data_IF_843306564104
#
_entry.id   IF_843306564104
#
_cell.length_a   1.000
_cell.length_b   1.000
_cell.length_c   1.000
_cell.angle_alpha   90.00
_cell.angle_beta   90.00
_cell.angle_gamma   90.00
#
_symmetry.space_group_name_H-M   'P 1'
#
loop_
_entity.id
_entity.type
_entity.pdbx_description
1 polymer ?
#
# COMPACT_ATOMS: atom_id res chain seq x y z
N UNK A 1 18.89 -23.19 42.26
CA UNK A 1 19.00 -23.72 42.76
C UNK A 1 20.02 -24.67 42.83
N UNK A 2 21.48 -24.57 43.21
CA UNK A 2 22.02 -25.98 42.83
C UNK A 2 21.81 -27.01 44.05
N UNK A 3 21.47 -28.20 43.09
CA UNK A 3 21.00 -29.04 44.09
C UNK A 3 22.15 -30.21 43.70
N UNK A 4 22.40 -30.22 45.19
CA UNK A 4 23.37 -30.85 45.75
C UNK A 4 23.67 -32.49 45.18
N UNK A 5 24.43 -33.04 44.43
CA UNK A 5 24.07 -34.54 44.03
C UNK A 5 24.74 -35.45 46.17
N UNK A 6 23.47 -35.92 46.41
CA UNK A 6 24.02 -36.67 47.25
C UNK A 6 24.42 -38.13 47.31
N UNK A 7 25.67 -38.26 47.57
CA UNK A 7 25.91 -39.83 47.19
C UNK A 7 25.47 -40.47 48.25
N UNK A 8 24.55 -41.64 47.51
CA UNK A 8 24.44 -42.48 48.44
C UNK A 8 25.29 -43.81 48.92
N UNK A 9 25.88 -44.12 49.50
CA UNK A 9 26.98 -45.01 49.57
C UNK A 9 26.80 -46.28 49.35
N UNK A 10 27.50 -46.99 48.34
CA UNK A 10 27.59 -48.22 48.24
C UNK A 10 28.24 -49.22 49.08
N UNK A 11 27.11 -50.02 49.73
CA UNK A 11 26.89 -51.33 50.94
C UNK A 11 27.46 -52.63 50.15
N UNK A 12 29.04 -52.31 49.87
CA UNK A 12 28.90 -53.60 49.36
C UNK A 12 29.20 -54.81 50.11
N UNK A 13 27.63 -55.46 50.19
CA UNK A 13 27.71 -56.93 51.10
C UNK A 13 28.51 -57.52 50.30
N UNK A 14 29.72 -58.25 51.23
CA UNK A 14 30.53 -59.55 50.98
C UNK A 14 30.05 -60.73 51.27
N UNK A 15 30.43 -61.80 50.48
CA UNK A 15 30.37 -63.06 50.46
C UNK A 15 29.61 -63.53 51.72
N UNK A 16 28.79 -64.63 50.91
CA UNK A 16 28.51 -65.97 51.44
C UNK A 16 28.70 -66.99 50.29
N UNK A 17 29.53 -67.12 50.13
CA UNK A 17 29.87 -68.11 48.89
C UNK A 17 29.51 -69.84 49.79
N UNK A 18 28.81 -70.34 49.69
CA UNK A 18 27.95 -71.80 50.53
C UNK A 18 29.93 -72.30 50.48
N UNK A 19 30.11 -73.41 51.61
CA UNK A 19 30.92 -74.15 51.56
C UNK A 19 30.93 -75.44 50.01
N UNK A 20 31.49 -75.46 49.14
CA UNK A 20 32.14 -76.31 48.52
C UNK A 20 32.16 -77.47 49.32
N UNK A 21 31.65 -78.91 48.77
CA UNK A 21 31.71 -79.95 49.59
C UNK A 21 33.48 -80.22 49.45
N UNK A 22 34.54 -80.26 50.11
CA UNK A 22 35.56 -80.87 49.77
C UNK A 22 35.23 -82.66 48.68
N UNK A 23 35.45 -82.78 47.81
CA UNK A 23 35.68 -84.10 46.75
C UNK A 23 36.99 -84.52 47.20
N UNK A 24 37.52 -85.48 48.26
CA UNK A 24 37.99 -86.11 48.30
C UNK A 24 38.03 -87.26 46.99
N UNK A 25 39.28 -87.03 46.84
CA UNK A 25 39.90 -87.61 45.17
C UNK A 25 39.54 -88.96 45.26
N UNK A 26 38.42 -89.54 44.85
CA UNK A 26 37.56 -90.57 45.20
C UNK A 26 38.39 -91.18 43.50
N UNK A 27 38.60 -91.85 42.80
CA UNK A 27 38.56 -91.90 41.58
C UNK A 27 37.55 -91.84 40.67
N UNK A 28 37.55 -91.34 39.66
CA UNK A 28 36.23 -90.82 39.04
C UNK A 28 35.73 -92.04 38.52
N UNK A 29 34.13 -92.03 38.41
CA UNK A 29 33.60 -93.10 37.80
C UNK A 29 33.70 -93.34 36.29
N UNK A 30 34.27 -92.96 35.68
CA UNK A 30 34.98 -92.61 34.80
C UNK A 30 36.71 -93.40 34.41
N UNK A 31 37.47 -93.11 35.47
CA UNK A 31 38.97 -94.02 36.13
C UNK A 31 38.32 -95.29 36.14
N UNK A 32 37.56 -95.58 36.98
CA UNK A 32 36.79 -97.08 37.22
C UNK A 32 36.84 -97.80 36.19
N UNK A 33 35.71 -96.84 35.69
CA UNK A 33 35.42 -97.83 34.12
C UNK A 33 36.57 -97.91 33.22
N UNK A 34 37.07 -97.13 32.74
CA UNK A 34 38.72 -97.43 32.37
C UNK A 34 39.66 -98.50 32.92
N UNK A 35 39.70 -98.56 34.20
CA UNK A 35 40.41 -99.26 34.87
C UNK A 35 39.87 -101.14 34.67
N UNK A 36 38.46 -100.98 34.82
CA UNK A 36 37.58 -101.99 35.00
C UNK A 36 37.81 -103.03 33.24
N UNK A 37 37.90 -101.66 31.98
CA UNK A 37 37.89 -102.06 30.83
C UNK A 37 39.48 -102.69 30.64
N UNK A 38 40.70 -101.81 30.62
CA UNK A 38 41.92 -102.13 30.96
C UNK A 38 42.14 -103.96 31.46
N UNK A 39 41.91 -103.99 32.43
CA UNK A 39 41.61 -105.29 33.40
C UNK A 39 40.99 -106.56 32.50
N UNK A 40 39.74 -106.16 32.53
CA UNK A 40 39.20 -106.81 30.82
C UNK A 40 39.99 -107.63 30.02
N UNK A 41 40.40 -106.69 29.02
CA UNK A 41 41.71 -106.97 28.12
C UNK A 41 42.61 -107.34 28.21
N UNK A 42 43.12 -107.34 29.46
CA UNK A 42 44.56 -107.73 30.07
C UNK A 42 43.61 -109.79 30.04
N UNK A 43 42.96 -109.56 30.83
CA UNK A 43 42.34 -110.94 31.34
C UNK A 43 41.77 -111.56 30.00
N UNK A 44 41.17 -111.13 29.03
CA UNK A 44 40.83 -111.43 27.91
C UNK A 44 42.29 -111.72 26.98
N UNK A 45 43.52 -111.44 27.00
CA UNK A 45 44.45 -111.61 26.15
C UNK A 45 45.06 -112.83 26.81
N UNK A 46 45.09 -112.76 28.51
CA UNK A 46 45.68 -113.90 28.84
C UNK A 46 44.79 -115.55 28.93
N UNK A 47 43.34 -115.28 28.99
CA UNK A 47 42.88 -116.14 28.63
C UNK A 47 43.08 -116.56 27.01
N UNK A 48 43.09 -116.29 26.15
CA UNK A 48 43.25 -116.30 25.07
C UNK A 48 44.90 -116.59 24.60
N UNK A 49 46.07 -116.48 24.81
CA UNK A 49 47.45 -117.43 25.42
C UNK A 49 47.41 -118.61 26.01
N UNK A 50 46.44 -119.06 27.38
CA UNK A 50 46.15 -120.04 28.03
C UNK A 50 45.38 -121.03 27.06
N UNK A 51 44.74 -120.71 26.11
CA UNK A 51 44.25 -121.55 25.21
C UNK A 51 45.15 -122.00 23.62
N UNK A 52 45.81 -120.74 23.29
CA UNK A 52 47.03 -121.16 22.52
C UNK A 52 48.09 -122.27 23.44
N UNK A 53 48.87 -122.26 24.56
CA UNK A 53 49.39 -123.37 25.27
C UNK A 53 48.91 -124.54 26.01
N UNK A 54 47.55 -125.04 25.87
CA UNK A 54 47.18 -126.20 26.12
C UNK A 54 47.16 -126.68 27.80
N UNK A 55 47.11 -125.51 28.57
CA UNK A 55 46.92 -125.29 29.97
C UNK A 55 46.10 -125.54 30.99
N UNK A 56 45.83 -126.26 32.07
CA UNK A 56 44.64 -127.02 32.63
C UNK A 56 43.56 -126.03 32.99
N UNK A 57 42.37 -126.37 33.18
CA UNK A 57 40.91 -125.96 32.86
C UNK A 57 40.85 -125.12 33.84
N UNK A 58 41.45 -125.24 35.19
CA UNK A 58 41.02 -125.03 36.61
C UNK A 58 41.63 -122.98 36.72
N UNK A 59 42.80 -122.85 35.91
CA UNK A 59 43.14 -121.18 36.03
C UNK A 59 42.20 -120.32 34.98
N UNK A 60 41.61 -120.80 34.10
CA UNK A 60 40.36 -120.41 33.25
C UNK A 60 38.81 -119.99 33.90
N UNK A 61 38.93 -121.02 35.05
CA UNK A 61 37.50 -120.53 35.90
C UNK A 61 37.98 -119.63 37.10
N UNK A 62 38.97 -119.10 37.19
CA UNK A 62 39.62 -118.01 38.18
C UNK A 62 39.71 -116.66 37.08
N UNK A 63 40.02 -116.85 36.09
CA UNK A 63 39.93 -115.33 35.09
C UNK A 63 38.73 -115.23 34.56
N UNK A 64 37.62 -116.09 34.32
CA UNK A 64 36.41 -116.18 34.32
C UNK A 64 35.64 -115.40 35.45
N UNK A 65 35.99 -116.00 36.72
CA UNK A 65 35.68 -114.96 37.83
C UNK A 65 36.15 -113.40 37.85
N UNK A 66 37.23 -112.96 38.05
CA UNK A 66 37.81 -112.21 37.58
C UNK A 66 37.16 -111.08 36.86
N UNK A 67 36.96 -111.59 35.21
CA UNK A 67 36.06 -111.14 34.44
C UNK A 67 35.08 -110.52 35.11
N UNK A 68 33.81 -111.55 35.54
CA UNK A 68 32.73 -111.09 35.90
C UNK A 68 32.54 -110.34 36.91
N UNK A 69 33.33 -110.33 37.83
CA UNK A 69 33.92 -109.32 39.15
C UNK A 69 33.86 -107.90 38.54
N UNK A 70 34.92 -107.66 37.19
CA UNK A 70 35.38 -106.63 36.45
C UNK A 70 34.34 -106.15 35.41
N UNK A 71 33.18 -107.27 35.35
CA UNK A 71 32.26 -106.52 34.42
C UNK A 71 30.75 -106.08 35.46
N UNK A 72 30.96 -106.70 36.99
CA UNK A 72 30.00 -105.97 38.28
C UNK A 72 30.83 -104.67 38.01
N UNK A 73 31.74 -104.34 38.30
CA UNK A 73 32.15 -102.80 38.74
C UNK A 73 31.81 -101.89 37.80
N UNK A 74 32.28 -102.48 36.15
CA UNK A 74 31.69 -101.79 35.03
C UNK A 74 30.03 -101.35 35.16
N UNK A 75 29.27 -102.18 35.35
CA UNK A 75 28.16 -102.05 35.21
C UNK A 75 27.67 -101.12 36.74
N UNK A 76 27.89 -101.33 38.15
CA UNK A 76 28.27 -100.43 38.91
C UNK A 76 28.94 -98.77 38.55
N UNK A 77 29.77 -99.20 37.87
CA UNK A 77 30.20 -97.05 37.37
C UNK A 77 29.41 -96.95 36.31
N UNK A 78 28.64 -97.28 35.81
CA UNK A 78 27.89 -97.08 34.66
C UNK A 78 26.54 -96.56 35.49
N UNK A 79 26.10 -97.39 36.34
CA UNK A 79 24.81 -96.88 37.03
C UNK A 79 25.21 -95.59 37.99
N UNK A 80 26.35 -95.27 38.42
CA UNK A 80 27.08 -94.27 39.04
C UNK A 80 26.84 -92.68 38.28
N UNK A 81 27.42 -93.10 37.04
CA UNK A 81 27.33 -91.96 35.79
C UNK A 81 25.52 -91.52 35.61
N UNK A 82 25.24 -92.44 35.44
CA UNK A 82 23.48 -92.23 35.16
C UNK A 82 23.12 -91.46 35.94
N UNK A 83 23.31 -92.37 37.29
CA UNK A 83 22.46 -91.21 38.17
C UNK A 83 23.06 -90.19 38.44
N UNK A 84 24.35 -89.72 38.74
CA UNK A 84 24.78 -88.44 38.43
C UNK A 84 24.50 -87.76 37.64
N UNK A 85 24.32 -88.44 36.00
CA UNK A 85 23.69 -87.28 35.08
C UNK A 85 22.65 -87.12 35.65
N UNK A 86 21.07 -87.89 35.93
CA UNK A 86 19.82 -87.70 36.42
C UNK A 86 19.98 -86.62 37.39
N UNK A 87 20.81 -86.54 38.29
CA UNK A 87 20.96 -85.79 39.17
C UNK A 87 21.20 -84.18 39.05
N UNK A 88 22.47 -84.34 38.14
CA UNK A 88 22.59 -83.06 37.32
C UNK A 88 21.64 -82.47 36.71
N UNK A 89 21.13 -83.19 36.33
CA UNK A 89 19.88 -82.89 35.12
C UNK A 89 18.55 -82.05 36.27
N UNK A 90 18.52 -82.99 37.33
CA UNK A 90 16.97 -82.31 38.11
C UNK A 90 17.63 -80.97 38.47
N UNK A 91 18.84 -80.59 39.02
CA UNK A 91 19.42 -79.90 39.57
C UNK A 91 19.40 -78.95 38.90
N UNK A 92 19.83 -78.46 37.28
CA UNK A 92 19.97 -78.13 36.00
C UNK A 92 18.51 -77.65 35.78
N UNK A 93 17.39 -78.60 35.82
CA UNK A 93 16.38 -78.24 35.95
C UNK A 93 15.62 -77.42 36.90
N UNK A 94 15.81 -77.63 38.12
CA UNK A 94 15.13 -77.27 39.42
C UNK A 94 15.85 -75.55 39.14
N UNK A 95 17.22 -75.04 38.92
CA UNK A 95 17.53 -74.10 38.93
C UNK A 95 17.41 -72.69 37.48
N UNK A 96 16.46 -73.29 36.42
CA UNK A 96 16.28 -72.87 35.26
C UNK A 96 14.77 -72.10 35.65
N UNK A 97 13.61 -73.06 36.23
CA UNK A 97 12.51 -72.37 36.80
C UNK A 97 12.77 -71.06 37.78
N UNK A 98 13.27 -70.73 38.53
CA UNK A 98 13.71 -69.43 39.10
C UNK A 98 14.23 -68.52 38.67
N UNK A 99 15.35 -68.71 37.45
CA UNK A 99 15.72 -67.71 36.23
C UNK A 99 14.64 -67.70 35.49
N UNK A 100 13.89 -68.62 34.85
CA UNK A 100 12.60 -68.08 33.71
C UNK A 100 11.88 -66.97 34.84
N UNK A 101 11.06 -67.56 35.90
CA UNK A 101 10.50 -66.69 36.97
C UNK A 101 11.01 -65.72 36.94
N UNK A 102 12.43 -64.83 37.40
CA UNK A 102 12.78 -63.56 37.38
C UNK A 102 13.26 -63.07 36.26
N UNK A 103 13.65 -63.81 34.60
CA UNK A 103 13.65 -63.22 33.72
C UNK A 103 12.08 -62.70 33.08
N UNK A 104 10.73 -63.60 33.67
CA UNK A 104 9.56 -62.94 33.41
C UNK A 104 9.45 -61.44 34.26
N UNK A 105 9.54 -61.80 35.38
CA UNK A 105 9.50 -60.05 36.44
C UNK A 105 9.95 -59.45 35.53
N UNK A 106 11.44 -59.29 35.03
CA UNK A 106 12.53 -58.13 34.91
C UNK A 106 11.60 -57.66 33.50
N UNK A 107 11.49 -58.60 32.58
CA UNK A 107 10.43 -57.91 31.20
C UNK A 107 9.06 -57.23 31.21
N UNK A 108 8.51 -57.79 32.54
CA UNK A 108 7.34 -57.29 33.03
C UNK A 108 7.85 -55.60 33.73
N UNK A 109 8.75 -55.46 34.24
CA UNK A 109 9.11 -54.30 34.88
C UNK A 109 10.11 -53.70 33.72
N UNK A 110 10.42 -54.10 32.76
CA UNK A 110 10.47 -53.41 31.22
C UNK A 110 9.41 -52.93 30.51
N UNK A 111 8.71 -53.59 29.99
CA UNK A 111 7.27 -53.15 29.66
C UNK A 111 6.76 -51.88 30.46
N UNK A 112 6.70 -51.90 31.98
CA UNK A 112 6.02 -50.70 32.64
C UNK A 112 6.91 -49.32 32.77
N UNK A 113 8.37 -49.86 32.57
CA UNK A 113 8.78 -48.68 32.61
C UNK A 113 8.92 -48.29 30.87
N UNK A 114 9.12 -48.51 29.66
CA UNK A 114 8.89 -48.55 28.49
C UNK A 114 7.63 -47.55 28.16
N UNK A 115 6.39 -47.99 29.37
CA UNK A 115 5.17 -47.21 29.17
C UNK A 115 4.72 -46.27 29.75
N UNK A 116 6.01 -45.72 31.03
CA UNK A 116 6.17 -44.37 31.50
C UNK A 116 7.09 -43.82 30.61
N UNK A 117 8.15 -43.91 30.26
CA UNK A 117 9.17 -43.75 29.40
C UNK A 117 8.50 -42.69 28.04
N UNK A 118 7.39 -43.73 27.56
CA UNK A 118 6.79 -43.19 26.28
C UNK A 118 5.61 -42.10 27.04
N UNK A 119 5.22 -42.35 28.32
CA UNK A 119 3.87 -41.60 28.38
C UNK A 119 4.88 -39.75 29.12
N UNK A 120 5.57 -39.80 29.33
CA UNK A 120 6.64 -39.00 30.04
C UNK A 120 7.07 -38.26 28.36
N UNK A 121 7.27 -38.89 27.49
CA UNK A 121 7.35 -38.48 26.44
C UNK A 121 6.53 -37.43 26.12
N UNK A 122 5.62 -38.26 25.95
CA UNK A 122 3.83 -37.94 25.04
C UNK A 122 3.96 -36.47 26.12
N UNK A 123 3.84 -36.52 27.22
CA UNK A 123 3.42 -35.20 27.95
C UNK A 123 4.58 -34.56 27.84
N UNK A 124 5.93 -34.24 27.84
CA UNK A 124 6.93 -33.54 27.58
C UNK A 124 7.09 -32.76 25.96
N UNK A 125 6.67 -33.77 24.76
CA UNK A 125 6.33 -33.19 23.53
C UNK A 125 4.94 -32.61 23.28
N UNK A 126 4.28 -32.36 24.48
CA UNK A 126 3.26 -31.21 25.06
C UNK A 126 3.58 -30.10 24.52
N UNK A 127 3.38 -29.23 23.04
CA UNK A 127 3.07 -27.68 22.76
C UNK A 127 2.07 -27.04 23.14
N UNK A 128 2.40 -25.66 23.92
CA UNK A 128 1.28 -24.96 23.26
C UNK A 128 0.74 -24.77 22.54
N UNK A 129 -0.37 -23.75 21.86
CA UNK A 129 -0.40 -23.26 20.77
C UNK A 129 0.15 -22.08 20.25
N UNK A 130 1.19 -20.92 21.54
CA UNK A 130 1.81 -20.21 21.10
C UNK A 130 3.10 -20.55 22.42
N UNK A 131 4.11 -21.48 21.75
CA UNK A 131 5.69 -21.72 21.86
C UNK A 131 6.68 -20.53 22.46
N UNK A 132 6.60 -19.82 21.60
CA UNK A 132 7.07 -18.20 21.30
C UNK A 132 6.24 -17.16 21.53
N UNK A 133 5.57 -16.73 22.24
CA UNK A 133 5.25 -15.50 22.49
C UNK A 133 5.79 -14.59 22.81
N UNK A 134 5.76 -13.42 21.85
CA UNK A 134 6.90 -12.21 22.31
C UNK A 134 6.42 -11.11 23.21
N UNK A 135 6.81 -11.50 24.36
CA UNK A 135 6.66 -10.23 25.50
C UNK A 135 6.85 -9.30 25.54
N UNK A 136 6.36 -7.98 26.31
CA UNK A 136 6.46 -6.62 26.72
C UNK A 136 8.19 -6.71 27.44
N UNK A 137 8.99 -6.18 27.26
CA UNK A 137 10.46 -5.83 28.21
C UNK A 137 9.89 -5.90 29.24
N UNK A 138 10.74 -6.88 30.41
CA UNK A 138 11.04 -7.13 31.47
C UNK A 138 11.08 -5.35 31.93
N UNK A 139 12.11 -4.40 31.47
CA UNK A 139 12.16 -3.22 31.44
C UNK A 139 10.66 -2.20 31.64
N UNK A 140 10.28 -2.37 30.39
CA UNK A 140 8.65 -1.75 30.21
C UNK A 140 7.50 -2.26 31.13
N UNK A 141 7.82 -3.77 31.55
CA UNK A 141 6.17 -3.81 32.47
C UNK A 141 6.36 -3.28 33.64
N UNK A 142 8.02 -3.24 34.37
CA UNK A 142 8.18 -2.77 35.78
C UNK A 142 7.89 -1.18 35.75
N UNK A 143 8.15 -0.50 34.61
CA UNK A 143 8.03 1.15 34.21
C UNK A 143 6.58 1.24 33.80
N UNK A 144 5.71 0.98 33.32
CA UNK A 144 4.79 1.29 32.88
C UNK A 144 2.95 -0.03 33.55
N UNK A 145 3.37 -0.77 33.93
CA UNK A 145 2.59 -1.65 34.65
C UNK A 145 1.73 -0.67 35.74
N UNK A 146 0.32 -1.29 35.99
CA UNK A 146 -0.51 -1.05 37.24
C UNK A 146 0.35 -1.23 38.36
N UNK A 147 0.10 -0.84 39.88
CA UNK A 147 0.73 -1.46 40.81
C UNK A 147 -0.40 -2.98 41.35
N UNK A 148 -1.39 -2.72 40.89
CA UNK A 148 -2.07 -4.17 40.98
C UNK A 148 -2.20 -4.99 40.37
N UNK A 149 -1.49 -5.05 39.35
CA UNK A 149 -0.97 -6.04 38.25
C UNK A 149 0.40 -7.02 38.85
N UNK A 150 1.08 -5.44 39.31
CA UNK A 150 2.81 -5.59 39.73
C UNK A 150 2.41 -6.68 41.09
N UNK A 151 1.87 -6.51 41.72
CA UNK A 151 1.32 -6.62 43.68
C UNK A 151 0.88 -8.24 43.28
N UNK A 152 0.15 -8.67 42.37
CA UNK A 152 -0.58 -9.93 42.15
C UNK A 152 0.12 -11.22 42.33
N UNK A 153 -0.28 -12.22 43.00
CA UNK A 153 0.21 -13.61 43.52
C UNK A 153 -0.10 -14.44 42.68
N UNK A 154 0.23 -14.92 41.71
CA UNK A 154 -0.55 -15.69 40.37
C UNK A 154 0.18 -17.29 40.80
N UNK A 155 0.89 -17.48 41.00
CA UNK A 155 1.91 -19.08 40.98
C UNK A 155 2.95 -18.68 42.32
N UNK A 156 3.27 -19.67 42.73
CA UNK A 156 4.52 -19.95 43.59
C UNK A 156 5.76 -20.48 42.74
N UNK A 157 5.71 -20.57 41.37
CA UNK A 157 7.08 -20.02 40.64
C UNK A 157 7.58 -18.69 40.03
N UNK A 158 8.55 -17.94 40.55
CA UNK A 158 8.82 -16.51 40.51
C UNK A 158 8.53 -15.85 38.87
N UNK A 159 9.47 -16.98 38.40
CA UNK A 159 9.70 -17.18 36.88
C UNK A 159 8.19 -16.81 36.16
N UNK A 160 7.53 -18.13 36.91
CA UNK A 160 6.30 -18.68 35.92
C UNK A 160 5.13 -17.28 36.24
N UNK A 161 5.29 -16.89 37.59
CA UNK A 161 4.56 -15.96 37.98
C UNK A 161 4.27 -14.32 36.96
N UNK A 162 5.97 -14.01 37.59
CA UNK A 162 6.60 -13.12 36.26
C UNK A 162 6.21 -13.09 34.93
N UNK A 163 5.80 -14.11 34.24
CA UNK A 163 5.60 -14.52 33.03
C UNK A 163 3.81 -13.95 32.93
N UNK A 164 3.43 -14.64 33.85
CA UNK A 164 1.18 -14.32 33.78
C UNK A 164 1.38 -12.74 34.23
N UNK A 165 2.08 -12.45 34.87
CA UNK A 165 1.66 -10.64 35.00
C UNK A 165 2.31 -9.85 33.85
N UNK A 166 3.06 -10.23 33.25
CA UNK A 166 3.03 -9.81 31.80
C UNK A 166 2.49 -10.00 30.88
N UNK A 167 1.81 -11.02 31.14
CA UNK A 167 0.69 -11.39 29.88
C UNK A 167 -0.62 -10.69 30.46
N UNK A 168 -0.65 -10.58 31.80
CA UNK A 168 -2.28 -9.87 32.41
C UNK A 168 -1.87 -8.29 31.86
N UNK A 169 -0.64 -8.15 31.93
CA UNK A 169 -0.51 -6.72 31.64
C UNK A 169 -0.56 -5.90 30.07
N UNK A 170 -0.01 -7.13 29.41
CA UNK A 170 -0.50 -6.53 27.86
C UNK A 170 -1.85 -7.03 27.51
N UNK A 171 -2.51 -7.86 28.29
CA UNK A 171 -4.41 -8.16 28.48
C UNK A 171 -4.89 -6.79 28.55
N UNK A 172 -4.60 -6.54 29.61
CA UNK A 172 -4.81 -5.05 29.95
C UNK A 172 -4.66 -4.00 28.87
N UNK A 173 -3.41 -3.98 28.42
CA UNK A 173 -3.12 -2.90 27.25
C UNK A 173 -4.20 -2.73 26.38
N UNK A 174 -4.00 -4.30 25.96
CA UNK A 174 -5.14 -4.50 24.65
C UNK A 174 -6.42 -4.05 24.62
N UNK A 175 -6.97 -4.11 26.05
CA UNK A 175 -8.35 -3.76 26.04
C UNK A 175 -8.45 -2.04 26.07
N UNK A 176 -7.81 -1.61 26.76
CA UNK A 176 -7.61 -0.29 26.91
C UNK A 176 -7.87 0.49 25.69
N UNK A 177 -6.40 0.09 24.57
CA UNK A 177 -6.62 0.37 23.56
C UNK A 177 -7.37 0.07 22.35
N UNK A 178 -8.12 -0.89 22.81
CA UNK A 178 -9.44 -1.47 22.26
C UNK A 178 -10.86 0.04 22.38
N UNK A 179 -10.66 0.24 23.30
CA UNK A 179 -11.95 1.00 24.49
C UNK A 179 -11.26 2.45 23.55
N UNK A 180 -9.84 2.89 23.52
CA UNK A 180 -9.31 4.03 22.52
C UNK A 180 -9.64 4.12 21.15
N UNK A 181 -9.78 3.10 20.75
CA UNK A 181 -9.94 2.70 18.86
C UNK A 181 -11.79 2.92 18.80
N UNK A 182 -12.21 2.31 19.54
CA UNK A 182 -13.89 2.35 19.48
C UNK A 182 -13.99 4.00 19.56
N UNK A 183 -13.77 4.48 20.41
CA UNK A 183 -13.78 5.94 21.00
C UNK A 183 -13.22 6.66 19.76
N UNK A 184 -12.40 6.55 19.13
CA UNK A 184 -11.63 7.29 18.06
C UNK A 184 -12.26 7.41 16.72
N UNK A 185 -12.85 5.97 16.66
CA UNK A 185 -13.86 5.68 15.71
C UNK A 185 -15.46 6.06 15.49
N UNK A 186 -16.03 6.48 16.71
CA UNK A 186 -17.40 7.33 17.03
C UNK A 186 -16.70 8.79 16.76
N UNK A 187 -15.84 9.39 17.36
CA UNK A 187 -15.23 10.56 16.86
C UNK A 187 -15.13 10.78 15.29
N UNK A 188 -14.35 10.10 14.46
CA UNK A 188 -14.30 9.81 13.19
C UNK A 188 -15.44 9.92 12.35
N UNK A 189 -16.31 8.89 12.85
CA UNK A 189 -18.24 8.93 11.82
C UNK A 189 -18.20 10.16 12.13
N UNK A 190 -18.55 10.39 13.53
CA UNK A 190 -19.49 12.17 13.73
C UNK A 190 -18.63 13.22 13.16
N UNK A 191 -17.46 13.40 12.83
CA UNK A 191 -16.71 14.08 11.89
C UNK A 191 -16.98 14.18 10.18
N UNK A 192 -16.65 12.97 10.31
CA UNK A 192 -17.42 12.43 8.84
C UNK A 192 -18.97 13.12 8.10
N UNK A 193 -20.01 12.80 9.46
CA UNK A 193 -20.86 13.29 9.05
C UNK A 193 -21.59 14.74 9.15
N UNK A 194 -20.22 15.86 10.14
CA UNK A 194 -20.73 17.15 9.73
C UNK A 194 -19.77 17.73 8.68
N UNK A 195 -18.98 16.95 8.00
CA UNK A 195 -17.91 17.43 6.49
C UNK A 195 -19.20 17.00 5.58
N UNK A 196 -19.78 15.96 5.85
CA UNK A 196 -20.85 15.64 4.28
C UNK A 196 -22.21 16.71 4.65
N UNK A 197 -22.23 17.55 5.92
CA UNK A 197 -23.71 17.96 6.09
C UNK A 197 -23.17 19.75 5.94
N UNK A 198 -22.03 20.14 5.96
CA UNK A 198 -21.09 20.99 5.73
C UNK A 198 -20.92 20.75 3.89
N UNK A 199 -20.77 19.92 3.48
CA UNK A 199 -20.87 19.71 1.88
C UNK A 199 -21.60 20.03 1.03
N UNK A 200 -22.74 19.15 1.55
CA UNK A 200 -24.36 19.76 0.86
C UNK A 200 -24.73 21.01 1.30
N UNK A 201 -24.73 21.72 2.24
CA UNK A 201 -24.91 23.17 2.47
C UNK A 201 -23.92 23.66 1.72
N UNK A 202 -22.74 23.74 1.10
CA UNK A 202 -21.96 24.49 -0.02
C UNK A 202 -22.72 23.95 -1.06
N UNK A 203 -22.83 22.97 -1.05
CA UNK A 203 -23.32 22.11 -2.63
C UNK A 203 -24.58 22.91 -3.58
N UNK A 204 -25.62 23.84 -2.18
CA UNK A 204 -26.86 24.01 -2.20
C UNK A 204 -26.46 25.56 -2.16
N UNK A 205 -25.71 26.08 -1.49
CA UNK A 205 -25.62 27.66 -1.89
C UNK A 205 -25.42 28.55 -3.09
N UNK A 206 -25.06 27.75 -4.54
CA UNK A 206 -25.02 28.39 -5.85
C UNK A 206 -26.29 28.29 -6.14
N UNK A 207 -27.21 27.40 -5.56
CA UNK A 207 -28.66 27.54 -6.20
C UNK A 207 -29.26 28.69 -5.20
N UNK A 208 -29.01 28.74 -3.84
CA UNK A 208 -29.70 29.75 -3.26
C UNK A 208 -29.61 31.50 -3.34
N UNK A 209 -28.21 31.03 -3.75
CA UNK A 209 -27.62 32.81 -4.54
C UNK A 209 -27.97 33.06 -5.50
N UNK A 210 -28.05 32.08 -6.73
CA UNK A 210 -28.88 32.02 -8.03
C UNK A 210 -30.40 32.69 -7.99
N UNK A 211 -31.03 31.84 -7.22
CA UNK A 211 -32.53 32.21 -6.46
C UNK A 211 -32.84 33.67 -5.93
N UNK A 212 -31.44 34.21 -4.91
CA UNK A 212 -31.51 35.76 -4.67
C UNK A 212 -31.45 36.55 -5.73
N UNK A 213 -30.55 36.31 -6.12
CA UNK A 213 -30.03 37.23 -7.45
C UNK A 213 -31.58 37.28 -8.11
N UNK A 214 -31.99 36.42 -8.46
CA UNK A 214 -32.71 36.36 -9.61
C UNK A 214 -34.61 37.04 -8.61
N UNK A 215 -34.45 36.91 -7.37
CA UNK A 215 -35.55 37.67 -6.63
C UNK A 215 -35.07 38.94 -6.43
N UNK A 216 -33.83 39.43 -6.19
CA UNK A 216 -33.02 40.85 -5.80
C UNK A 216 -33.25 41.78 -7.23
N UNK A 217 -33.39 41.12 -8.50
CA UNK A 217 -33.51 42.19 -9.72
C UNK A 217 -34.31 43.02 -9.99
N UNK A 218 -35.66 42.70 -9.90
CA UNK A 218 -36.51 43.52 -9.87
C UNK A 218 -36.56 45.10 -9.00
N UNK A 219 -36.17 44.73 -7.37
CA UNK A 219 -35.74 45.90 -6.92
C UNK A 219 -34.52 46.67 -7.39
N UNK A 220 -33.60 45.89 -7.90
CA UNK A 220 -32.47 46.85 -8.70
C UNK A 220 -32.98 47.95 -9.20
N UNK A 221 -33.99 46.97 -10.25
CA UNK A 221 -34.18 48.05 -11.64
C UNK A 221 -34.94 49.08 -10.92
N UNK A 222 -35.79 49.06 -10.22
CA UNK A 222 -36.92 50.22 -9.65
C UNK A 222 -36.22 50.99 -8.51
N UNK A 223 -35.12 50.49 -7.82
CA UNK A 223 -33.81 51.55 -7.25
C UNK A 223 -33.05 51.91 -8.34
N UNK A 224 -32.97 52.15 -9.64
CA UNK A 224 -31.55 52.43 -10.11
C UNK A 224 -30.40 51.64 -10.13
N UNK A 225 -30.13 50.76 -8.92
CA UNK A 225 -29.19 50.16 -8.42
C UNK A 225 -28.76 49.12 -9.71
N UNK A 226 -27.90 49.28 -10.59
CA UNK A 226 -27.49 48.65 -11.94
C UNK A 226 -25.96 48.03 -11.67
N UNK A 227 -25.93 47.72 -10.28
CA UNK A 227 -24.45 47.10 -9.92
C UNK A 227 -24.39 45.65 -11.19
N UNK A 228 -25.15 45.31 -11.53
CA UNK A 228 -25.29 44.07 -12.07
C UNK A 228 -24.69 44.10 -13.76
N UNK A 229 -25.36 45.53 -13.88
CA UNK A 229 -25.07 46.02 -15.38
C UNK A 229 -23.31 46.41 -15.26
N UNK A 230 -22.99 47.68 -14.68
CA UNK A 230 -21.44 47.80 -13.97
C UNK A 230 -20.28 46.79 -13.77
N UNK A 231 -21.03 45.75 -13.37
CA UNK A 231 -19.98 44.66 -13.43
C UNK A 231 -19.98 43.45 -14.63
N UNK A 232 -20.90 43.24 -15.56
CA UNK A 232 -20.69 42.96 -16.59
C UNK A 232 -19.63 43.70 -17.29
N UNK A 233 -20.04 45.24 -17.53
CA UNK A 233 -18.92 45.88 -18.19
C UNK A 233 -17.84 46.21 -17.78
N UNK A 234 -17.06 46.15 -16.42
CA UNK A 234 -16.08 45.84 -16.06
C UNK A 234 -15.43 44.36 -16.29
N UNK A 235 -15.95 43.23 -16.43
CA UNK A 235 -16.00 42.22 -16.72
C UNK A 235 -15.15 42.13 -18.37
N UNK A 236 -16.27 42.79 -19.23
CA UNK A 236 -15.70 42.94 -20.54
C UNK A 236 -14.65 44.03 -20.81
N UNK A 237 -14.71 44.98 -19.92
CA UNK A 237 -13.38 46.00 -19.68
C UNK A 237 -12.15 45.21 -19.55
N UNK A 238 -12.38 43.96 -18.98
CA UNK A 238 -10.51 43.24 -18.27
C UNK A 238 -10.03 43.27 -19.67
N UNK A 239 -11.27 41.93 -20.25
CA UNK A 239 -10.64 41.53 -21.68
C UNK A 239 -10.16 42.64 -22.78
N UNK A 240 -10.09 44.19 -22.68
CA UNK A 240 -9.90 44.83 -23.40
C UNK A 240 -8.65 44.82 -23.58
N UNK A 241 -7.85 44.76 -25.00
CA UNK A 241 -6.12 45.32 -25.16
C UNK A 241 -5.93 46.57 -24.60
N UNK A 242 -4.94 46.69 -24.21
CA UNK A 242 -3.93 48.15 -23.48
C UNK A 242 -4.77 49.16 -23.80
N UNK A 243 -4.15 49.23 -25.39
CA UNK A 243 -4.73 50.95 -25.46
C UNK A 243 -6.39 51.03 -25.74
N UNK A 244 -6.95 50.23 -25.77
CA UNK A 244 -8.73 50.31 -25.84
C UNK A 244 -8.66 50.46 -24.51
N UNK A 245 -8.41 49.37 -23.58
CA UNK A 245 -8.89 49.71 -21.92
C UNK A 245 -7.99 51.35 -21.44
N UNK A 246 -7.26 51.81 -22.12
CA UNK A 246 -6.58 53.26 -21.33
C UNK A 246 -8.04 53.97 -21.93
N UNK A 247 -8.48 54.08 -23.53
CA UNK A 247 -9.26 54.79 -23.75
C UNK A 247 -10.68 54.37 -22.76
N UNK A 248 -11.33 53.32 -22.52
CA UNK A 248 -12.43 53.41 -22.01
C UNK A 248 -12.12 53.95 -20.69
N UNK A 249 -11.13 53.77 -19.85
CA UNK A 249 -10.84 54.40 -18.81
C UNK A 249 -11.03 55.91 -18.68
N UNK A 250 -10.41 56.32 -19.59
CA UNK A 250 -10.28 57.89 -19.84
C UNK A 250 -11.74 58.41 -19.89
N UNK A 251 -12.25 58.43 -21.41
CA UNK A 251 -13.66 58.28 -21.12
C UNK A 251 -14.73 58.02 -19.96
N UNK A 252 -14.62 57.13 -19.37
CA UNK A 252 -15.50 56.76 -17.88
C UNK A 252 -14.67 57.72 -17.02
N UNK A 253 -13.51 58.04 -17.04
CA UNK A 253 -13.37 59.00 -15.85
C UNK A 253 -13.44 60.46 -16.12
N UNK A 254 -13.83 60.92 -17.79
CA UNK A 254 -14.44 62.14 -18.13
C UNK A 254 -15.95 61.87 -17.83
N UNK A 255 -16.63 60.68 -18.29
CA UNK A 255 -18.35 60.79 -17.70
C UNK A 255 -17.88 61.09 -16.58
N UNK A 256 -17.90 59.93 -15.59
CA UNK A 256 -18.23 60.11 -14.43
C UNK A 256 -17.73 61.72 -13.73
N UNK A 257 -16.54 62.38 -13.72
CA UNK A 257 -16.06 63.73 -12.92
C UNK A 257 -16.72 64.44 -13.44
N UNK A 258 -17.08 64.70 -14.72
CA UNK A 258 -18.04 66.03 -15.46
C UNK A 258 -19.46 65.56 -15.75
N UNK A 259 -19.60 64.53 -15.60
CA UNK A 259 -20.95 64.43 -16.12
C UNK A 259 -22.07 64.39 -17.73
N UNK A 260 -20.93 64.56 -18.38
CA UNK A 260 -20.71 64.58 -19.86
C UNK A 260 -22.05 63.94 -19.96
N UNK A 261 -22.91 63.88 -21.62
CA UNK A 261 -24.03 63.01 -21.83
C UNK A 261 -23.06 61.76 -22.59
N UNK A 262 -22.25 61.06 -22.45
CA UNK A 262 -21.82 60.43 -22.99
C UNK A 262 -22.02 58.99 -22.46
N UNK A 263 -22.31 58.01 -23.38
CA UNK A 263 -22.69 56.66 -23.46
C UNK A 263 -21.21 55.57 -23.70
N UNK A 264 -20.67 54.75 -23.16
CA UNK A 264 -20.13 53.64 -23.22
C UNK A 264 -20.09 52.70 -23.36
N UNK A 265 -20.16 51.87 -24.43
CA UNK A 265 -20.44 50.32 -25.12
C UNK A 265 -19.05 49.48 -25.01
N UNK A 266 -18.73 48.29 -24.50
CA UNK A 266 -18.38 47.33 -25.63
C UNK A 266 -19.08 46.06 -26.23
N UNK A 267 -18.34 46.42 -27.27
CA UNK A 267 -19.50 45.51 -28.33
C UNK A 267 -18.63 43.98 -28.70
N UNK A 268 -18.57 43.39 -28.52
CA UNK A 268 -17.67 42.07 -29.78
C UNK A 268 -18.07 40.96 -28.99
N UNK A 269 -17.35 39.66 -29.59
CA UNK A 269 -16.90 38.93 -28.55
C UNK A 269 -16.45 37.63 -27.33
N UNK A 270 -16.85 38.21 -26.18
CA UNK A 270 -16.24 38.01 -24.91
C UNK A 270 -15.47 36.71 -24.90
N UNK A 271 -16.21 35.54 -25.84
CA UNK A 271 -15.56 34.43 -25.82
C UNK A 271 -14.11 34.52 -26.76
N UNK A 272 -14.14 35.16 -27.88
CA UNK A 272 -13.11 34.94 -28.83
C UNK A 272 -11.80 36.02 -28.01
N UNK A 273 -12.15 36.73 -27.09
CA UNK A 273 -11.91 37.65 -26.24
C UNK A 273 -10.82 36.90 -25.37
N UNK A 274 -11.56 36.09 -24.67
CA UNK A 274 -10.95 35.49 -23.81
C UNK A 274 -10.08 34.37 -24.06
N UNK A 275 -10.57 33.62 -25.38
CA UNK A 275 -9.29 32.71 -26.20
C UNK A 275 -8.49 33.92 -26.60
N UNK A 276 -7.98 34.93 -27.01
CA UNK A 276 -6.97 35.74 -27.37
C UNK A 276 -6.35 36.45 -25.68
N UNK A 277 -6.72 36.61 -24.84
CA UNK A 277 -6.53 36.99 -24.07
C UNK A 277 -5.13 35.51 -23.29
N UNK A 278 -6.00 34.68 -22.84
CA UNK A 278 -4.92 33.35 -22.86
C UNK A 278 -4.00 32.98 -24.03
N UNK A 279 -4.42 33.36 -25.22
CA UNK A 279 -2.82 33.43 -26.01
C UNK A 279 -2.14 34.14 -26.17
N UNK A 280 -2.03 35.09 -25.82
CA UNK A 280 -1.45 36.37 -25.08
C UNK A 280 -0.39 36.06 -23.73
N UNK A 281 -0.90 35.62 -22.84
CA UNK A 281 -0.31 35.19 -21.55
C UNK A 281 0.44 34.02 -21.63
N UNK A 282 0.14 33.09 -23.03
CA UNK A 282 1.06 31.78 -23.04
C UNK A 282 1.74 32.29 -23.95
N UNK A 283 2.34 33.78 -24.90
CA UNK A 283 3.34 33.89 -25.84
C UNK A 283 4.25 35.00 -24.77
N UNK A 284 4.00 35.75 -23.32
CA UNK A 284 4.77 36.13 -22.71
C UNK A 284 5.28 35.60 -21.38
N UNK A 285 4.57 34.34 -21.10
CA UNK A 285 5.19 33.74 -20.18
C UNK A 285 6.57 32.73 -21.17
N UNK A 286 6.76 32.87 -22.52
CA UNK A 286 7.44 31.84 -23.03
C UNK A 286 7.64 30.88 -23.13
N UNK A 287 6.23 30.65 -23.01
CA UNK A 287 6.16 29.00 -23.38
C UNK A 287 5.83 28.29 -24.70
N UNK A 288 6.80 27.81 -25.48
CA UNK A 288 6.92 27.18 -27.03
C UNK A 288 5.70 26.16 -26.80
N UNK A 289 4.56 26.93 -27.84
CA UNK A 289 3.77 25.80 -28.36
C UNK A 289 4.16 24.42 -28.64
N UNK A 290 4.62 23.70 -28.09
CA UNK A 290 5.25 21.99 -28.65
C UNK A 290 5.11 21.01 -28.02
N UNK A 291 3.83 21.02 -26.90
CA UNK A 291 3.50 19.51 -26.82
C UNK A 291 1.91 19.56 -26.82
N UNK A 292 1.45 18.31 -27.27
CA UNK A 292 0.04 17.91 -27.32
C UNK A 292 -0.99 17.87 -25.95
N UNK A 293 -2.02 18.12 -26.15
CA UNK A 293 -2.81 17.95 -25.00
C UNK A 293 -3.20 17.12 -23.93
N UNK A 294 -2.90 17.49 -23.18
CA UNK A 294 -3.24 17.44 -21.88
C UNK A 294 -4.66 17.77 -21.23
N UNK A 295 -5.95 17.02 -22.50
CA UNK A 295 -7.03 16.96 -21.53
C UNK A 295 -7.34 17.20 -19.65
N UNK A 296 -7.29 17.77 -19.53
CA UNK A 296 -7.74 17.94 -18.22
C UNK A 296 -9.39 18.66 -17.80
N UNK A 297 -9.91 17.53 -17.31
CA UNK A 297 -11.27 18.15 -17.05
C UNK A 297 -11.44 19.17 -15.98
N UNK A 298 -12.27 20.20 -17.03
CA UNK A 298 -12.63 20.87 -16.14
C UNK A 298 -14.50 21.62 -16.17
N UNK A 299 -14.59 20.97 -15.06
CA UNK A 299 -16.00 20.75 -14.53
C UNK A 299 -16.73 22.25 -14.45
N UNK A 300 -17.70 22.38 -15.66
CA UNK A 300 -18.21 23.99 -15.55
C UNK A 300 -19.70 23.69 -16.15
N UNK A 301 -20.85 23.87 -15.26
CA UNK A 301 -21.79 23.12 -15.44
C UNK A 301 -23.11 23.94 -16.45
N UNK A 302 -22.87 22.93 -17.56
CA UNK A 302 -23.84 23.19 -19.10
C UNK A 302 -24.87 23.70 -18.42
N UNK A 303 -25.43 24.88 -18.61
CA UNK A 303 -27.13 25.25 -18.56
C UNK A 303 -27.76 24.57 -19.86
N UNK A 304 -28.57 23.55 -19.47
CA UNK A 304 -29.46 22.41 -20.39
C UNK A 304 -30.25 23.67 -21.35
N UNK A 305 -30.18 24.01 -22.38
CA UNK A 305 -31.43 24.65 -23.43
C UNK A 305 -31.59 23.58 -24.30
N UNK A 306 -32.67 22.83 -24.56
CA UNK A 306 -33.18 21.83 -25.21
C UNK A 306 -33.60 22.17 -27.19
N UNK A 307 -33.53 21.53 -27.81
CA UNK A 307 -33.93 21.64 -29.12
C UNK A 307 -33.31 21.40 -31.01
N UNK A 308 -33.10 20.34 -31.09
CA UNK A 308 -32.73 20.10 -33.03
C UNK A 308 -31.58 19.83 -33.15
N UNK A 309 -31.06 18.45 -33.26
CA UNK A 309 -29.96 18.15 -34.05
C UNK A 309 -30.11 18.66 -35.82
N UNK A 310 -29.15 19.43 -35.72
CA UNK A 310 -28.74 19.37 -37.38
C UNK A 310 -27.09 18.78 -37.95
N UNK A 311 -27.49 18.16 -38.55
CA UNK A 311 -26.25 17.41 -39.03
C UNK A 311 -25.24 18.16 -39.73
N UNK A 312 -24.40 18.71 -38.65
CA UNK A 312 -22.86 19.06 -39.07
C UNK A 312 -22.29 18.55 -40.59
N UNK A 313 -22.26 18.74 -41.83
CA UNK A 313 -21.33 18.33 -42.72
C UNK A 313 -20.39 18.75 -42.26
N UNK A 314 -19.09 18.58 -42.84
CA UNK A 314 -17.46 19.21 -42.85
C UNK A 314 -17.39 20.27 -43.85
N UNK A 315 -17.12 21.97 -43.46
CA UNK A 315 -17.09 22.90 -44.56
C UNK A 315 -15.78 22.96 -45.11
N UNK A 316 -15.79 22.51 -46.31
CA UNK A 316 -14.86 22.36 -47.29
C UNK A 316 -13.97 23.84 -46.53
N UNK A 317 -12.99 23.71 -46.41
CA UNK A 317 -11.23 24.35 -46.46
C UNK A 317 -11.50 25.20 -48.41
N UNK A 318 -11.39 26.78 -48.41
CA UNK A 318 -11.29 26.87 -49.53
C UNK A 318 -10.11 27.12 -49.05
N UNK A 319 -9.56 26.49 -50.80
CA UNK A 319 -8.33 26.82 -50.86
C UNK A 319 -7.23 28.20 -50.32
N UNK A 320 -6.19 28.41 -50.21
CA UNK A 320 -5.50 29.52 -50.21
C UNK A 320 -5.47 30.34 -51.71
N UNK A 321 -5.93 31.88 -51.59
CA UNK A 321 -5.22 32.55 -52.68
C UNK A 321 -5.96 34.10 -52.40
N UNK A 322 -5.13 34.88 -51.99
CA UNK A 322 -5.04 36.10 -51.23
C UNK A 322 -4.91 36.22 -49.83
N UNK A 323 -4.01 36.14 -49.24
CA UNK A 323 -3.98 36.30 -47.69
C UNK A 323 -3.42 37.16 -47.10
N UNK A 324 -2.40 37.50 -48.05
CA UNK A 324 -1.26 38.91 -47.48
C UNK A 324 -1.44 40.05 -46.96
N UNK A 325 -3.12 40.84 -47.08
CA UNK A 325 -3.91 41.78 -47.12
C UNK A 325 -5.08 41.40 -45.72
N UNK A 326 -4.84 40.45 -45.97
CA UNK A 326 -6.77 40.42 -44.82
C UNK A 326 -5.96 39.59 -43.33
N UNK A 327 -4.75 38.92 -43.46
CA UNK A 327 -4.32 38.82 -42.03
C UNK A 327 -3.78 39.99 -41.28
N UNK A 328 -3.28 41.39 -41.54
CA UNK A 328 -2.66 42.07 -41.24
C UNK A 328 -3.76 42.75 -40.51
N UNK A 329 -4.87 43.25 -41.05
CA UNK A 329 -5.83 44.15 -40.51
C UNK A 329 -6.46 43.35 -39.65
N UNK A 330 -5.53 42.46 -38.85
CA UNK A 330 -6.77 41.36 -38.05
C UNK A 330 -7.01 42.39 -36.57
N UNK A 331 -8.54 42.64 -36.82
CA UNK A 331 -9.14 43.21 -35.35
C UNK A 331 -9.18 42.72 -33.86
N UNK A 332 -9.38 43.00 -33.12
CA UNK A 332 -9.29 42.51 -31.84
C UNK A 332 -10.59 42.51 -31.38
N UNK A 333 -11.70 41.13 -31.49
CA UNK A 333 -12.96 40.78 -30.90
C UNK A 333 -13.74 41.78 -30.21
N UNK A 334 -13.37 42.53 -29.53
CA UNK A 334 -13.89 43.51 -28.80
C UNK A 334 -13.36 44.79 -29.38
N UNK A 335 -14.42 45.61 -29.48
CA UNK A 335 -14.35 47.52 -29.73
C UNK A 335 -15.08 48.22 -28.86
N UNK A 336 -14.86 49.69 -28.62
CA UNK A 336 -15.71 50.62 -27.75
C UNK A 336 -16.15 51.17 -28.98
N UNK A 337 -17.54 51.69 -28.25
CA UNK A 337 -18.63 52.29 -29.01
C UNK A 337 -18.98 53.38 -27.82
N UNK A 338 -18.60 54.58 -28.33
CA UNK A 338 -19.03 56.05 -27.71
C UNK A 338 -20.30 56.53 -28.19
N UNK A 339 -21.26 56.75 -27.47
CA UNK A 339 -22.44 57.44 -27.93
C UNK A 339 -22.15 59.08 -27.35
N UNK A 340 -22.25 60.18 -28.20
CA UNK A 340 -22.34 61.29 -27.86
C UNK A 340 -23.93 62.33 -28.02
N UNK A 341 -23.94 62.69 -27.25
CA UNK A 341 -25.62 63.05 -27.24
C UNK A 341 -25.49 64.47 -26.78
N UNK A 342 -26.57 65.02 -27.67
CA UNK A 342 -26.69 66.71 -27.60
C UNK A 342 -27.07 67.04 -26.16
N UNK A 343 -26.44 68.19 -25.76
CA UNK A 343 -26.72 68.80 -24.77
C UNK A 343 -28.19 69.56 -24.48
N UNK A 344 -28.54 70.17 -25.86
CA UNK A 344 -29.86 71.23 -25.42
C UNK A 344 -30.99 70.62 -25.51
N UNK A 345 -31.28 69.28 -25.32
CA UNK A 345 -32.61 68.37 -25.31
C UNK A 345 -33.18 68.25 -24.16
N UNK A 346 -33.92 69.16 -23.31
CA UNK A 346 -34.59 68.90 -22.13
C UNK A 346 -35.83 67.54 -22.47
N UNK A 347 -35.45 66.62 -23.27
CA UNK A 347 -36.12 65.12 -22.43
C UNK A 347 -35.01 64.16 -22.69
N UNK A 348 -35.55 63.21 -21.86
CA UNK A 348 -34.44 62.17 -21.54
C UNK A 348 -34.55 60.94 -22.59
N UNK A 349 -34.29 61.83 -23.67
CA UNK A 349 -33.68 60.57 -24.99
C UNK A 349 -33.28 61.71 -25.87
N UNK A 350 -31.90 62.30 -25.34
CA UNK A 350 -31.41 63.40 -26.51
C UNK A 350 -31.05 62.56 -27.72
N UNK A 351 -31.38 62.74 -28.62
CA UNK A 351 -30.58 62.48 -30.12
C UNK A 351 -29.28 62.33 -29.93
N UNK A 352 -29.09 60.95 -30.98
CA UNK A 352 -27.49 60.41 -30.39
C UNK A 352 -26.97 61.47 -31.27
N UNK A 353 -25.85 62.31 -30.90
CA UNK A 353 -25.23 63.55 -31.73
C UNK A 353 -24.44 63.05 -33.20
N UNK A 354 -23.86 62.16 -32.31
CA UNK A 354 -22.58 61.05 -33.25
C UNK A 354 -22.29 59.54 -32.36
N UNK A 355 -21.99 58.56 -33.05
CA UNK A 355 -21.72 57.45 -32.45
C UNK A 355 -20.22 57.17 -33.13
N UNK A 356 -19.33 57.42 -32.34
CA UNK A 356 -17.98 56.78 -32.20
C UNK A 356 -17.44 55.42 -31.98
N UNK A 357 -16.81 54.51 -33.16
CA UNK A 357 -16.51 53.21 -33.28
C UNK A 357 -14.98 53.11 -33.00
N UNK A 358 -13.97 52.67 -31.82
CA UNK A 358 -12.93 52.46 -31.67
C UNK A 358 -12.67 50.97 -32.15
N UNK A 359 -11.68 50.68 -32.88
CA UNK A 359 -11.27 49.16 -33.01
C UNK A 359 -9.55 49.18 -32.94
N UNK A 360 -9.43 48.24 -32.53
CA UNK A 360 -7.91 47.87 -32.53
C UNK A 360 -7.33 46.85 -33.46
N UNK A 361 -6.39 47.09 -34.13
CA UNK A 361 -5.81 46.35 -34.83
C UNK A 361 -4.56 45.61 -34.68
N UNK A 362 -4.29 44.26 -34.10
CA UNK A 362 -3.63 43.59 -33.25
C UNK A 362 -2.35 43.74 -33.67
N UNK A 363 -1.85 43.65 -35.03
CA UNK A 363 -0.16 43.06 -35.61
C UNK A 363 0.18 44.37 -36.01
N UNK A 364 -0.61 45.51 -36.30
CA UNK A 364 -0.27 46.76 -36.28
C UNK A 364 -0.05 47.61 -35.32
N UNK A 365 -0.70 47.19 -34.35
CA UNK A 365 -0.61 48.01 -33.14
C UNK A 365 -0.96 49.56 -32.69
N UNK A 366 -2.18 49.38 -33.88
CA UNK A 366 -2.86 50.60 -34.24
C UNK A 366 -4.18 51.00 -33.70
N UNK A 367 -4.88 52.34 -32.97
CA UNK A 367 -6.09 52.21 -33.07
C UNK A 367 -7.16 52.69 -33.98
N UNK A 368 -7.69 52.02 -34.41
CA UNK A 368 -8.89 53.19 -35.77
C UNK A 368 -10.48 53.84 -35.26
N UNK A 369 -10.04 54.49 -35.22
CA UNK A 369 -11.87 55.40 -35.17
C UNK A 369 -12.52 55.59 -36.61
N UNK A 370 -13.85 55.58 -36.29
CA UNK A 370 -14.92 56.15 -37.28
C UNK A 370 -16.54 56.50 -36.73
N UNK A 371 -17.17 56.76 -37.58
CA UNK A 371 -18.64 57.06 -37.39
C UNK A 371 -19.27 55.68 -37.59
N UNK A 372 -20.05 55.29 -36.74
CA UNK A 372 -21.17 54.13 -36.90
C UNK A 372 -22.08 54.85 -37.91
N UNK A 373 -22.54 54.11 -38.83
CA UNK A 373 -23.80 54.71 -39.78
C UNK A 373 -23.50 55.53 -40.67
N UNK A 374 -22.09 55.88 -41.35
CA UNK A 374 -21.92 56.71 -42.62
C UNK A 374 -22.33 55.76 -43.57
N UNK A 375 -23.18 55.89 -44.26
CA UNK A 375 -23.09 54.88 -45.19
C UNK A 375 -22.13 55.80 -47.02
N UNK A 376 -22.11 56.87 -46.51
CA UNK A 376 -21.95 58.19 -47.37
C UNK A 376 -20.03 57.52 -47.45
N UNK A 377 -19.72 58.39 -48.67
CA UNK A 377 -18.16 57.38 -49.32
C UNK A 377 -17.05 58.32 -48.00
N UNK A 378 -16.08 57.86 -48.87
CA UNK A 378 -14.38 58.09 -47.83
C UNK A 378 -14.47 59.76 -47.68
N UNK A 379 -15.19 60.58 -48.70
CA UNK A 379 -15.52 62.23 -48.59
C UNK A 379 -15.87 63.00 -47.31
N UNK A 380 -16.67 62.53 -46.88
CA UNK A 380 -17.18 62.79 -45.54
C UNK A 380 -16.70 62.48 -44.32
N UNK A 381 -15.63 62.90 -44.16
CA UNK A 381 -15.13 62.36 -42.75
C UNK A 381 -15.06 63.68 -42.17
N UNK A 382 -16.13 63.98 -40.75
CA UNK A 382 -15.91 65.03 -40.02
C UNK A 382 -14.50 64.74 -39.03
N UNK A 383 -14.34 63.37 -39.22
CA UNK A 383 -13.17 63.39 -37.68
C UNK A 383 -11.28 64.01 -38.36
N UNK A 384 -11.83 63.67 -40.13
CA UNK A 384 -10.20 64.08 -40.35
C UNK A 384 -9.95 65.46 -40.44
N UNK A 385 -8.74 65.57 -40.38
CA UNK A 385 -8.01 67.82 -39.66
C UNK A 385 -8.44 68.00 -38.31
N UNK A 386 -9.07 67.52 -37.69
CA UNK A 386 -9.63 67.58 -36.01
C UNK A 386 -7.80 68.24 -35.61
N UNK A 387 -6.84 67.67 -35.88
CA UNK A 387 -5.69 68.59 -35.71
C UNK A 387 -4.85 68.52 -37.02
N UNK A 388 -3.91 69.10 -37.44
CA UNK A 388 -3.47 70.10 -38.57
C UNK A 388 -2.92 68.60 -38.81
N UNK A 389 -2.53 68.19 -40.32
CA UNK A 389 -1.70 67.10 -41.34
C UNK A 389 -2.37 65.64 -40.20
N UNK A 390 -3.47 65.49 -39.57
CA UNK A 390 -3.97 64.28 -38.97
C UNK A 390 -5.39 64.20 -40.22
N UNK A 391 -4.22 63.56 -41.43
CA UNK A 391 -6.02 62.70 -42.32
C UNK A 391 -6.45 61.24 -42.20
N UNK A 392 -5.48 60.82 -41.26
CA UNK A 392 -6.18 59.75 -41.20
C UNK A 392 -5.85 58.39 -42.14
N UNK A 393 -5.17 58.81 -43.15
CA UNK A 393 -4.39 57.73 -44.14
C UNK A 393 -3.04 57.34 -43.85
N UNK A 394 -2.40 57.92 -42.84
CA UNK A 394 -1.14 57.84 -42.43
C UNK A 394 -1.00 56.69 -40.96
N UNK A 395 -0.26 55.91 -41.52
CA UNK A 395 0.28 54.82 -40.48
C UNK A 395 1.14 55.35 -39.09
N UNK A 396 0.91 55.96 -37.96
CA UNK A 396 1.80 56.87 -36.96
C UNK A 396 2.70 55.85 -36.99
N UNK A 397 2.75 54.91 -36.63
CA UNK A 397 4.13 53.96 -35.72
C UNK A 397 5.07 53.77 -37.26
N UNK A 398 6.37 53.73 -37.34
CA UNK A 398 7.24 53.26 -38.08
C UNK A 398 7.13 52.41 -37.86
N UNK A 399 7.44 51.04 -37.24
CA UNK A 399 6.76 49.45 -37.15
C UNK A 399 5.76 49.26 -37.87
N UNK A 400 4.81 50.10 -37.73
CA UNK A 400 3.28 49.60 -38.59
C UNK A 400 3.69 49.89 -40.27
N UNK A 401 4.49 50.76 -40.37
CA UNK A 401 4.89 51.35 -42.09
C UNK A 401 5.52 50.21 -42.75
N UNK A 402 6.64 49.60 -41.45
CA UNK A 402 7.38 48.32 -42.18
C UNK A 402 7.00 47.19 -41.94
N UNK A 403 5.73 46.81 -41.63
CA UNK A 403 5.12 45.72 -41.49
C UNK A 403 3.96 45.57 -42.93
N UNK A 404 3.63 47.03 -43.68
CA UNK A 404 2.85 47.42 -44.53
C UNK A 404 3.48 47.19 -45.93
N UNK A 405 4.45 47.36 -45.66
CA UNK A 405 5.85 47.23 -46.92
C UNK A 405 5.99 48.79 -48.00
N UNK A 406 5.77 48.94 -48.77
CA UNK A 406 5.62 49.55 -50.27
C UNK A 406 4.56 50.49 -50.46
N UNK A 407 3.45 50.03 -49.65
CA UNK A 407 2.46 51.28 -49.30
C UNK A 407 1.79 52.15 -48.52
N UNK A 408 2.35 53.27 -48.79
CA UNK A 408 2.61 54.37 -47.98
C UNK A 408 1.46 54.92 -46.95
N UNK A 409 0.18 54.27 -47.51
CA UNK A 409 -1.48 54.85 -47.20
C UNK A 409 -1.75 53.39 -46.68
N UNK A 410 -2.68 53.45 -45.36
CA UNK A 410 -3.37 52.53 -44.90
C UNK A 410 -4.31 52.67 -46.01
N UNK A 411 -5.11 51.37 -45.85
CA UNK A 411 -6.55 50.51 -46.77
C UNK A 411 -7.54 51.65 -47.03
N UNK A 412 -7.00 52.68 -47.59
CA UNK A 412 -8.42 53.41 -48.00
C UNK A 412 -9.80 53.13 -48.60
N UNK A 413 -9.82 51.74 -48.40
CA UNK A 413 -11.44 51.09 -48.05
C UNK A 413 -12.58 50.85 -47.28
N UNK A 414 -11.29 51.18 -45.70
CA UNK A 414 -11.51 50.88 -44.46
C UNK A 414 -12.07 52.35 -43.98
N UNK A 415 -13.46 52.04 -43.46
CA UNK A 415 -14.25 53.59 -43.09
C UNK A 415 -13.47 53.88 -41.53
N UNK A 416 -13.25 52.62 -41.13
CA UNK A 416 -12.02 52.98 -39.67
C UNK A 416 -10.54 53.53 -40.40
N UNK A 417 -10.46 54.61 -39.77
CA UNK A 417 -9.14 55.25 -39.68
C UNK A 417 -7.97 55.65 -38.45
N UNK A 418 -6.90 55.29 -38.75
CA UNK A 418 -5.91 55.18 -37.36
C UNK A 418 -5.65 57.10 -37.49
N UNK A 419 -6.18 57.63 -37.10
CA UNK A 419 -5.84 59.02 -36.30
C UNK A 419 -4.92 59.07 -35.59
N UNK A 420 -4.02 60.29 -35.78
CA UNK A 420 -2.78 60.36 -34.82
C UNK A 420 -3.71 60.61 -33.52
N UNK A 421 -4.35 61.97 -33.12
CA UNK A 421 -5.14 61.77 -31.88
C UNK A 421 -6.15 60.83 -31.37
N UNK A 422 -6.34 59.86 -32.24
CA UNK A 422 -6.97 58.33 -31.37
C UNK A 422 -6.19 57.69 -31.05
N UNK A 423 -4.35 57.77 -31.50
CA UNK A 423 -3.35 56.90 -30.48
C UNK A 423 -2.77 58.10 -29.68
N UNK A 424 -2.95 58.96 -29.57
CA UNK A 424 -2.44 59.67 -27.91
C UNK A 424 -3.85 59.52 -26.96
N UNK A 425 -4.89 59.32 -27.69
CA UNK A 425 -6.35 59.17 -26.48
C UNK A 425 -5.89 57.49 -26.19
N UNK A 426 -5.44 56.95 -26.65
CA UNK A 426 -4.67 55.21 -26.32
C UNK A 426 -4.07 55.06 -25.10
N UNK A 427 -3.18 56.07 -25.50
CA UNK A 427 -2.11 56.07 -24.34
C UNK A 427 -0.41 55.67 -25.32
N UNK A 428 -0.82 55.90 -26.57
CA UNK A 428 0.48 55.15 -27.60
C UNK A 428 0.95 56.46 -27.78
N UNK A 429 2.08 56.47 -27.84
CA UNK A 429 2.86 57.84 -28.06
C UNK A 429 4.08 57.12 -29.43
N UNK A 430 4.01 57.96 -30.54
CA UNK A 430 4.77 57.59 -31.57
C UNK A 430 6.17 58.55 -32.04
#
# INVERSE_FOLDING_TARGET
MEVTMEEHGTTTEGSQLAPQPKMEKEMSAYDKMQQSRTSVEAIVANMLSIKKENKPKSELRELVTQMFLNFVTLRQANRSILLEEDHVKAETEGAKAPVDFTTLQLHNLMYEKNHYVKAIKACKDFKSKHPDIELVLEEEFFRDAPEEIKSSVISNDNAHNLTLKRLNFELFQRKELCKLHEKLEQQKKSLLEIIANRKKFLSSLPSHLKSLKKASLPVQNQLGVLHTKKLKQHHSAELLPPPLYVIYSQFLAQKEAFGENIDLEIIGSVKDAQVYARQQANKDTGISTNLESSKMEDDAPEEEDDGQRRRKRPKKVPSKENLDQAGLYQAHPLKIILHIHDDDASDPKSAKLITLKFEYVLKLNVVCVGIEGSHEGPENNILCNLFPDDTGFELPHQSAKVCVGDALAFDEKRTLRPYKWAQHLAGIDF
#
